data_IF_061084195009
#
_entry.id   IF_061084195009
#
_cell.length_a   1.000
_cell.length_b   1.000
_cell.length_c   1.000
_cell.angle_alpha   90.00
_cell.angle_beta   90.00
_cell.angle_gamma   90.00
#
_symmetry.space_group_name_H-M   'P 1'
#
loop_
_entity.id
_entity.type
_entity.pdbx_description
1 polymer ?
#
# COMPACT_ATOMS: atom_id res chain seq x y z
N UNK A 1 14.68 16.46 -10.80
CA UNK A 1 13.46 16.44 -10.10
C UNK A 1 12.22 15.71 -10.29
N UNK A 2 11.67 14.52 -10.35
CA UNK A 2 9.84 14.20 -10.43
C UNK A 2 9.58 14.76 -9.48
N UNK A 3 8.22 15.77 -10.06
CA UNK A 3 6.75 16.62 -9.16
C UNK A 3 5.66 15.71 -8.81
N UNK A 4 5.74 15.30 -7.55
CA UNK A 4 4.78 14.72 -7.40
C UNK A 4 3.35 15.29 -8.14
N UNK A 5 2.60 14.23 -8.88
CA UNK A 5 1.20 14.85 -9.59
C UNK A 5 0.13 13.95 -8.54
N UNK A 6 -0.84 14.70 -8.82
CA UNK A 6 -2.54 13.36 -8.25
C UNK A 6 -2.16 12.65 -8.95
N UNK A 7 -2.08 11.36 -8.35
CA UNK A 7 -2.57 9.90 -9.05
C UNK A 7 -4.05 9.58 -9.51
N UNK A 8 -4.66 9.05 -10.65
CA UNK A 8 -5.88 8.57 -10.74
C UNK A 8 -6.39 7.61 -9.52
N UNK A 9 -7.55 7.78 -8.86
CA UNK A 9 -8.03 6.48 -7.68
C UNK A 9 -7.77 5.63 -8.75
N UNK A 10 -7.65 4.15 -7.72
CA UNK A 10 -7.40 3.04 -8.15
C UNK A 10 -8.02 2.01 -6.98
N UNK A 11 -8.29 0.71 -7.51
CA UNK A 11 -8.89 -0.05 -6.60
C UNK A 11 -7.84 -0.98 -5.66
N UNK A 12 -7.67 -1.02 -4.47
CA UNK A 12 -6.60 -1.50 -3.85
C UNK A 12 -7.49 -3.07 -2.77
N UNK A 13 -6.69 -3.89 -2.33
CA UNK A 13 -6.78 -5.18 -1.28
C UNK A 13 -5.80 -4.88 -0.58
N UNK A 14 -5.97 -5.77 0.55
CA UNK A 14 -5.06 -5.61 1.87
C UNK A 14 -5.16 -7.75 2.17
N UNK A 15 -3.78 -7.97 2.11
CA UNK A 15 -4.11 -9.03 3.21
C UNK A 15 -3.05 -9.47 4.66
N UNK A 16 -3.53 -10.39 5.43
CA UNK A 16 -2.85 -10.04 6.84
C UNK A 16 -2.48 -11.64 6.43
N UNK A 17 -0.83 -11.95 6.69
CA UNK A 17 -0.92 -13.40 7.12
C UNK A 17 0.31 -13.63 7.71
N UNK A 18 0.89 -14.70 8.59
CA UNK A 18 1.95 -15.30 8.90
C UNK A 18 2.46 -15.62 7.82
N UNK A 19 4.11 -15.43 8.04
CA UNK A 19 5.65 -15.72 7.37
C UNK A 19 6.46 -16.24 8.40
N UNK A 20 6.68 -17.09 8.62
CA UNK A 20 7.69 -17.95 9.79
C UNK A 20 6.67 -17.44 11.03
N UNK A 21 7.71 -16.53 12.24
CA UNK A 21 7.01 -16.04 12.91
C UNK A 21 6.72 -14.70 13.09
N UNK A 22 6.66 -14.16 11.99
CA UNK A 22 6.11 -12.41 11.62
C UNK A 22 4.83 -12.81 11.19
N UNK A 23 4.20 -11.61 11.44
CA UNK A 23 2.99 -10.99 10.92
C UNK A 23 3.39 -9.85 9.69
N UNK A 24 2.94 -10.12 8.59
CA UNK A 24 2.79 -9.37 7.37
C UNK A 24 1.60 -8.78 6.91
N UNK A 25 1.51 -7.51 6.56
CA UNK A 25 0.38 -7.03 6.14
C UNK A 25 1.23 -6.60 4.89
N UNK A 26 0.28 -7.19 3.51
CA UNK A 26 0.38 -6.91 2.40
C UNK A 26 -0.86 -6.15 1.65
N UNK A 27 -0.54 -4.87 0.70
CA UNK A 27 -1.02 -4.11 -0.08
C UNK A 27 -1.03 -4.33 -1.18
N UNK A 28 -2.02 -4.46 -2.29
CA UNK A 28 -2.27 -5.27 -3.69
C UNK A 28 -2.72 -3.96 -4.59
N UNK A 29 -1.96 -3.09 -5.37
CA UNK A 29 -3.14 -2.22 -6.00
C UNK A 29 -3.54 -2.91 -7.37
N UNK A 30 -4.60 -1.87 -8.25
CA UNK A 30 -4.37 -2.74 -9.52
C UNK A 30 -4.53 -1.48 -10.54
N UNK A 31 -4.09 -1.99 -11.63
CA UNK A 31 -4.06 -1.08 -12.37
C UNK A 31 -5.38 -0.10 -12.69
N UNK A 32 -5.44 0.71 -13.11
CA UNK A 32 -6.85 1.40 -13.70
C UNK A 32 -8.03 0.32 -14.53
N UNK A 33 -9.00 0.91 -14.04
CA UNK A 33 -10.05 -0.15 -15.19
C UNK A 33 -9.92 0.21 -16.26
N UNK A 34 -9.48 0.97 -17.13
CA UNK A 34 -9.50 1.70 -18.54
C UNK A 34 -7.97 0.78 -19.00
N UNK A 35 -7.41 -0.21 -18.52
CA UNK A 35 -6.55 -1.30 -19.00
C UNK A 35 -6.98 -1.91 -19.93
N UNK A 36 -6.85 -2.77 -20.56
CA UNK A 36 -6.80 -3.61 -21.75
C UNK A 36 -6.59 -4.79 -20.99
N UNK A 37 -6.47 -5.55 -19.66
CA UNK A 37 -6.35 -6.43 -18.82
C UNK A 37 -6.68 -5.71 -17.47
N UNK A 38 -7.86 -5.88 -16.99
CA UNK A 38 -8.72 -5.39 -16.07
C UNK A 38 -7.97 -6.07 -14.66
N UNK A 39 -7.68 -5.54 -13.67
CA UNK A 39 -7.60 -6.89 -12.25
C UNK A 39 -5.79 -7.19 -12.30
N UNK A 40 -5.34 -6.93 -13.06
CA UNK A 40 -4.08 -6.90 -12.94
C UNK A 40 -3.09 -6.13 -11.80
N UNK A 41 -2.35 -7.38 -10.82
CA UNK A 41 -1.74 -6.53 -9.65
C UNK A 41 -0.87 -5.40 -10.38
N UNK A 42 -0.31 -4.21 -10.18
CA UNK A 42 0.29 -3.42 -11.23
C UNK A 42 1.82 -3.43 -9.43
N UNK A 43 1.28 -2.78 -8.45
CA UNK A 43 2.29 -3.40 -7.05
C UNK A 43 1.95 -3.55 -6.39
N UNK A 44 2.95 -4.29 -5.29
CA UNK A 44 2.68 -4.68 -3.82
C UNK A 44 3.39 -4.01 -3.22
N UNK A 45 2.86 -4.05 -1.42
CA UNK A 45 3.50 -4.17 -0.83
C UNK A 45 3.50 -3.90 0.29
N UNK A 46 4.76 -4.71 1.36
CA UNK A 46 4.94 -6.10 2.52
C UNK A 46 5.13 -4.94 3.68
N UNK A 47 4.40 -5.10 4.66
CA UNK A 47 4.79 -4.56 5.75
C UNK A 47 5.08 -5.60 6.93
N UNK A 48 6.29 -5.77 7.41
CA UNK A 48 6.74 -6.43 8.81
C UNK A 48 5.77 -5.02 10.04
N UNK A 49 6.11 -5.51 11.47
CA UNK A 49 5.84 -4.55 11.95
C UNK A 49 6.67 -3.47 12.38
N UNK A 50 8.15 -3.29 12.10
CA UNK A 50 8.98 -2.56 11.99
C UNK A 50 8.35 -1.57 10.71
N UNK A 51 8.29 -2.04 9.76
CA UNK A 51 7.74 -1.09 8.46
C UNK A 51 6.13 -0.69 8.61
N UNK A 52 5.54 -1.16 9.43
CA UNK A 52 4.20 -0.97 9.33
C UNK A 52 4.55 0.61 10.50
N UNK A 53 5.52 0.41 11.89
CA UNK A 53 5.84 1.42 13.17
C UNK A 53 5.90 2.32 12.41
N UNK A 54 6.77 2.48 11.04
CA UNK A 54 7.51 3.35 10.63
C UNK A 54 5.92 4.25 9.47
N UNK A 55 5.78 3.66 9.17
CA UNK A 55 4.24 4.62 8.25
C UNK A 55 3.58 5.11 9.33
N UNK A 56 3.22 4.11 9.83
CA UNK A 56 2.28 4.91 10.92
C UNK A 56 2.72 6.33 11.25
N UNK A 57 3.89 6.15 11.62
CA UNK A 57 4.55 7.69 12.66
C UNK A 57 4.49 8.84 11.11
N UNK A 58 4.81 8.15 10.03
CA UNK A 58 4.70 9.06 8.74
C UNK A 58 3.51 9.75 8.76
N UNK A 59 2.40 8.90 8.64
CA UNK A 59 1.24 9.17 8.40
C UNK A 59 0.68 10.24 9.67
N UNK A 60 0.61 9.36 10.98
CA UNK A 60 0.74 10.11 11.98
C UNK A 60 0.73 11.66 12.04
N UNK A 61 2.42 12.03 11.84
CA UNK A 61 3.22 13.15 11.38
C UNK A 61 2.54 14.13 10.43
N UNK A 62 1.98 13.58 9.36
CA UNK A 62 1.45 13.93 7.84
C UNK A 62 -0.14 14.49 8.13
N UNK A 63 -0.72 13.87 9.10
CA UNK A 63 -2.46 14.22 9.25
C UNK A 63 -2.56 14.27 10.80
N UNK A 64 -1.57 14.63 11.65
CA UNK A 64 -1.83 14.49 12.85
C UNK A 64 -2.70 13.58 13.54
N UNK A 65 -2.59 12.21 13.20
CA UNK A 65 -3.86 11.78 14.63
C UNK A 65 -3.57 11.30 15.42
N UNK A 66 -4.83 11.20 16.16
CA UNK A 66 -4.38 11.16 17.62
C UNK A 66 -3.91 9.70 18.25
#
# INVERSE_FOLDING_TARGET
>A
MERNSLHDEISATYTVFQYDDRVLVQIDTYGRDTREMPGKKSQTIQLDRQGAEQLFGILKSAFHFD
#
